data_IF_958590729280
#
_entry.id   IF_958590729280
#
_cell.length_a   1.000
_cell.length_b   1.000
_cell.length_c   1.000
_cell.angle_alpha   90.00
_cell.angle_beta   90.00
_cell.angle_gamma   90.00
#
_symmetry.space_group_name_H-M   'P 1'
#
loop_
_entity.id
_entity.type
_entity.pdbx_description
1 polymer ?
#
# COMPACT_ATOMS: atom_id res chain seq x y z
N UNK A 1 1.47 8.87 -25.27
CA UNK A 1 2.49 8.49 -24.29
C UNK A 1 2.56 7.39 -23.16
N UNK A 2 3.30 6.23 -22.92
CA UNK A 2 3.23 5.25 -21.95
C UNK A 2 2.60 5.82 -20.83
N UNK A 3 1.89 5.00 -20.06
CA UNK A 3 2.17 5.19 -18.68
C UNK A 3 2.24 4.34 -18.26
N UNK A 4 2.55 4.32 -16.31
CA UNK A 4 2.92 3.17 -15.70
C UNK A 4 3.99 2.23 -16.19
N UNK A 5 5.38 2.54 -17.09
CA UNK A 5 6.19 1.88 -17.25
C UNK A 5 6.88 1.40 -15.98
N UNK A 6 7.74 0.75 -16.42
CA UNK A 6 8.88 0.05 -15.20
C UNK A 6 9.76 1.25 -14.68
N UNK A 7 10.41 1.85 -15.48
CA UNK A 7 11.04 3.06 -15.21
C UNK A 7 10.34 3.99 -14.31
N UNK A 8 9.47 4.30 -14.85
CA UNK A 8 8.37 5.47 -13.95
C UNK A 8 8.28 5.08 -12.57
N UNK A 9 7.58 3.76 -12.44
CA UNK A 9 7.37 3.23 -10.84
C UNK A 9 8.39 3.19 -10.60
N UNK A 10 9.71 2.27 -10.78
CA UNK A 10 11.12 2.54 -9.96
C UNK A 10 11.25 3.99 -9.93
N UNK A 11 11.52 4.93 -10.73
CA UNK A 11 11.51 6.80 -9.93
C UNK A 11 10.66 7.12 -9.56
N UNK A 12 9.74 6.53 -9.26
CA UNK A 12 8.54 6.74 -7.77
C UNK A 12 8.80 6.13 -6.46
N UNK A 13 9.39 4.99 -6.52
CA UNK A 13 10.07 4.43 -5.30
C UNK A 13 11.36 5.03 -4.69
N UNK A 14 12.29 5.41 -5.90
CA UNK A 14 13.35 6.15 -5.37
C UNK A 14 13.11 7.66 -4.54
N UNK A 15 12.24 8.36 -4.75
CA UNK A 15 11.79 9.27 -4.58
C UNK A 15 11.63 9.02 -2.28
N UNK A 16 11.43 7.92 -2.61
CA UNK A 16 10.97 7.30 -1.08
C UNK A 16 12.65 7.18 -0.22
N UNK A 17 13.74 7.32 -0.98
CA UNK A 17 14.66 6.96 -0.12
C UNK A 17 14.79 8.18 0.67
N UNK A 18 15.40 7.63 2.07
CA UNK A 18 15.92 8.43 3.15
C UNK A 18 14.36 8.87 3.64
N UNK A 19 13.16 8.27 3.36
CA UNK A 19 12.27 8.79 4.12
C UNK A 19 11.64 8.12 4.94
N UNK A 20 10.73 8.31 5.87
CA UNK A 20 10.15 7.40 7.03
C UNK A 20 8.23 6.99 6.22
N UNK A 21 7.83 6.21 6.00
CA UNK A 21 6.34 5.90 5.58
C UNK A 21 5.70 5.57 6.79
N UNK A 22 5.03 6.14 7.31
CA UNK A 22 3.58 5.91 8.84
C UNK A 22 2.63 5.30 8.27
N UNK A 23 2.18 4.40 9.01
CA UNK A 23 0.96 3.77 9.16
C UNK A 23 -0.25 4.68 9.42
N UNK A 24 -1.44 4.87 9.28
CA UNK A 24 -1.99 5.73 9.53
C UNK A 24 -3.83 5.10 9.57
N UNK A 25 -4.76 5.29 10.31
CA UNK A 25 -6.36 4.88 10.20
C UNK A 25 -7.17 5.66 10.25
N UNK A 26 -6.68 7.04 10.28
CA UNK A 26 -7.59 8.44 9.97
C UNK A 26 -6.59 9.22 9.81
N UNK A 27 -7.84 10.67 9.08
CA UNK A 27 -7.17 11.49 8.74
C UNK A 27 -6.51 12.42 9.79
N UNK A 28 -6.47 12.47 10.87
CA UNK A 28 -5.95 13.07 11.85
C UNK A 28 -4.62 12.23 11.82
N UNK A 29 -4.58 10.82 12.13
CA UNK A 29 -3.44 10.60 12.18
C UNK A 29 -2.21 10.64 10.93
N UNK A 30 -3.20 10.47 9.84
CA UNK A 30 -2.02 11.44 8.21
C UNK A 30 -1.83 12.55 8.57
N UNK A 31 -2.46 13.97 8.78
CA UNK A 31 -1.72 14.83 9.20
C UNK A 31 -0.99 15.34 10.31
N UNK A 32 -1.10 14.34 11.47
CA UNK A 32 0.53 14.25 12.47
C UNK A 32 1.57 13.42 11.33
N UNK A 33 1.20 12.79 11.03
CA UNK A 33 2.30 12.02 10.31
C UNK A 33 2.97 13.07 9.30
N UNK A 34 2.34 13.62 8.31
CA UNK A 34 2.96 14.38 7.06
C UNK A 34 3.21 15.58 8.21
N UNK A 35 3.08 16.08 9.22
CA UNK A 35 3.37 17.67 9.86
C UNK A 35 4.67 16.95 10.64
N UNK A 36 4.97 15.97 11.29
CA UNK A 36 6.29 15.17 11.82
C UNK A 36 7.50 14.48 10.46
N UNK A 37 7.11 14.96 9.30
CA UNK A 37 7.66 14.80 8.15
C UNK A 37 7.99 13.40 7.23
N UNK A 38 6.77 12.42 7.51
CA UNK A 38 6.83 11.68 6.99
C UNK A 38 7.39 11.65 5.44
N UNK A 39 7.53 10.84 4.90
CA UNK A 39 7.71 11.19 3.24
C UNK A 39 6.27 10.65 2.18
N UNK A 40 5.46 9.76 3.17
CA UNK A 40 4.45 8.81 2.56
C UNK A 40 3.60 8.66 3.78
N UNK A 41 2.39 8.12 3.71
CA UNK A 41 1.30 7.26 4.72
C UNK A 41 0.82 6.53 3.96
N UNK A 42 0.90 5.31 4.98
CA UNK A 42 0.23 4.12 4.70
C UNK A 42 -1.13 3.85 5.04
N UNK A 43 -2.03 4.01 4.60
CA UNK A 43 -3.96 3.52 4.74
C UNK A 43 -3.88 2.19 4.91
N UNK A 44 -4.57 1.99 6.34
CA UNK A 44 -5.09 0.83 6.47
C UNK A 44 -6.17 0.86 7.94
N UNK A 45 -7.05 -0.05 7.67
CA UNK A 45 -8.21 0.07 8.73
C UNK A 45 -7.79 -0.55 10.24
N UNK A 46 -6.94 -1.19 10.56
CA UNK A 46 -6.12 -1.65 11.55
C UNK A 46 -4.67 -1.82 11.83
N UNK A 47 -3.67 -1.24 12.48
CA UNK A 47 -2.35 -1.13 12.55
C UNK A 47 -2.31 -3.07 13.04
N UNK A 48 -0.80 -3.40 12.02
CA UNK A 48 -0.50 -5.07 12.94
C UNK A 48 -0.50 -5.42 13.92
N UNK A 49 -0.35 -4.60 15.17
CA UNK A 49 -0.46 -4.97 16.51
C UNK A 49 -1.91 -5.38 16.56
N UNK A 50 -2.83 -4.55 16.31
CA UNK A 50 -4.30 -5.03 16.65
C UNK A 50 -4.75 -6.00 15.16
N UNK A 51 -4.29 -6.18 14.33
CA UNK A 51 -4.91 -7.19 13.75
C UNK A 51 -4.26 -8.60 13.98
N UNK A 52 -3.17 -8.70 14.76
CA UNK A 52 -2.55 -10.19 15.35
C UNK A 52 -3.01 -10.11 16.95
N UNK A 53 -3.57 -9.25 17.32
CA UNK A 53 -4.41 -9.39 18.99
C UNK A 53 -5.58 -9.71 18.25
N UNK A 54 -6.60 -9.09 17.34
CA UNK A 54 -7.81 -9.18 17.40
C UNK A 54 -8.41 -10.73 16.51
N UNK A 55 -7.19 -11.20 16.21
CA UNK A 55 -7.66 -12.00 14.94
C UNK A 55 -8.52 -12.16 13.62
N UNK A 56 -8.87 -13.23 13.09
CA UNK A 56 -10.23 -12.96 12.32
C UNK A 56 -9.32 -12.53 10.88
N UNK A 57 -10.51 -12.11 9.95
CA UNK A 57 -9.81 -12.48 8.82
C UNK A 57 -9.58 -10.18 8.67
N UNK A 58 -8.36 -10.20 8.51
CA UNK A 58 -7.72 -8.38 7.91
C UNK A 58 -7.86 -8.50 6.20
N UNK A 59 -8.01 -7.58 5.67
CA UNK A 59 -8.99 -7.12 4.24
C UNK A 59 -8.03 -5.85 4.01
N UNK A 60 -8.52 -5.01 2.60
CA UNK A 60 -8.29 -3.25 2.70
C UNK A 60 -8.72 -3.52 3.42
N UNK A 61 -8.46 -1.97 3.31
CA UNK A 61 -9.34 -0.61 4.33
C UNK A 61 -10.59 -0.32 3.50
N UNK A 62 -11.38 0.17 4.50
CA UNK A 62 -12.72 0.71 4.10
C UNK A 62 -12.50 2.05 2.79
N UNK A 63 -12.71 2.18 1.71
CA UNK A 63 -12.14 3.22 0.83
C UNK A 63 -12.51 4.78 1.53
N UNK A 64 -13.59 4.71 2.11
CA UNK A 64 -13.54 5.93 3.01
C UNK A 64 -12.44 6.38 3.64
N UNK A 65 -11.84 5.61 4.63
CA UNK A 65 -10.52 5.93 4.95
C UNK A 65 -9.79 6.13 4.28
N UNK A 66 -9.82 5.21 3.55
CA UNK A 66 -8.63 5.91 2.28
C UNK A 66 -8.52 6.93 1.41
N UNK A 67 -9.76 7.58 1.15
CA UNK A 67 -10.74 9.08 0.59
C UNK A 67 -10.18 10.02 1.50
N UNK A 68 -10.59 9.76 2.83
CA UNK A 68 -10.36 10.90 3.80
C UNK A 68 -9.08 11.13 4.28
N UNK A 69 -7.88 9.82 4.09
CA UNK A 69 -6.12 10.17 4.16
C UNK A 69 -5.92 10.93 3.08
N UNK A 70 -6.54 10.73 1.57
CA UNK A 70 -5.95 10.76 0.38
C UNK A 70 -6.37 12.92 0.28
N UNK A 71 -7.22 13.19 1.14
CA UNK A 71 -7.83 14.72 1.27
C UNK A 71 -7.12 15.68 1.74
N UNK A 72 -6.48 14.90 2.90
CA UNK A 72 -5.91 15.98 3.84
C UNK A 72 -4.45 15.74 3.98
N UNK A 73 -3.88 14.78 3.43
CA UNK A 73 -2.20 15.23 3.45
C UNK A 73 -1.62 15.24 1.91
N UNK A 74 -0.74 16.54 1.67
CA UNK A 74 -0.13 16.48 0.14
C UNK A 74 0.88 15.33 -0.29
N UNK A 75 1.48 14.49 0.91
CA UNK A 75 2.37 13.42 0.52
C UNK A 75 1.53 12.51 -0.19
N UNK A 76 2.26 11.50 -1.10
CA UNK A 76 2.05 9.93 -1.35
C UNK A 76 1.39 9.46 -0.21
N UNK A 77 -0.03 8.78 -0.61
CA UNK A 77 -0.95 7.66 -0.15
C UNK A 77 -0.61 6.62 -0.72
N UNK A 78 -0.39 5.52 0.31
CA UNK A 78 -0.24 4.30 0.11
C UNK A 78 -1.35 3.22 0.42
N UNK A 79 -1.90 2.05 -0.43
CA UNK A 79 -2.72 1.78 0.46
C UNK A 79 -2.46 -0.29 0.55
N UNK A 80 -2.70 -0.67 1.60
CA UNK A 80 -2.72 -2.18 1.28
C UNK A 80 -4.18 -3.47 0.74
N UNK A 81 -3.52 -4.36 -0.04
CA UNK A 81 -4.53 -4.87 -0.12
C UNK A 81 -3.59 -6.39 0.10
N UNK A 82 -4.67 -7.28 0.40
CA UNK A 82 -4.44 -8.86 0.40
C UNK A 82 -3.63 -9.71 -0.48
N UNK A 83 -2.71 -10.57 -0.25
CA UNK A 83 -2.10 -11.38 -0.91
C UNK A 83 -2.52 -12.35 -1.95
N UNK A 84 -2.80 -11.96 -3.47
CA UNK A 84 -3.65 -12.64 -4.42
C UNK A 84 -4.59 -12.17 -5.08
N UNK A 85 -5.12 -10.89 -4.30
CA UNK A 85 -6.42 -9.91 -4.02
C UNK A 85 -6.26 -9.01 -5.17
N UNK A 86 -6.26 -9.43 -6.54
CA UNK A 86 -5.97 -8.45 -7.81
C UNK A 86 -7.38 -7.43 -8.03
N UNK A 87 -8.66 -7.83 -7.48
CA UNK A 87 -9.52 -6.72 -7.13
C UNK A 87 -9.43 -5.91 -6.39
N UNK A 88 -9.09 -6.14 -5.36
CA UNK A 88 -8.78 -5.01 -4.03
C UNK A 88 -7.61 -4.03 -4.57
N UNK A 89 -6.58 -4.89 -5.48
CA UNK A 89 -5.90 -4.07 -5.80
C UNK A 89 -6.16 -2.86 -7.51
N UNK A 90 -7.27 -3.91 -8.00
CA UNK A 90 -8.03 -3.12 -8.82
C UNK A 90 -8.67 -1.46 -8.21
N UNK A 91 -9.13 -1.90 -7.34
CA UNK A 91 -10.52 -0.67 -6.73
C UNK A 91 -9.03 0.37 -5.98
N UNK A 92 -7.74 0.30 -5.13
CA UNK A 92 -7.20 1.30 -4.41
C UNK A 92 -6.08 1.86 -5.68
N UNK A 93 -6.15 1.49 -7.23
CA UNK A 93 -5.82 1.46 -8.32
C UNK A 93 -6.77 2.50 -9.18
N UNK A 94 -7.95 2.09 -8.66
CA UNK A 94 -9.44 3.20 -9.48
C UNK A 94 -9.83 4.57 -8.61
N UNK A 95 -8.91 4.25 -7.40
CA UNK A 95 -8.93 5.88 -6.14
C UNK A 95 -8.47 6.48 -6.55
N UNK A 96 -6.83 6.28 -7.07
CA UNK A 96 -5.64 6.98 -7.36
C UNK A 96 -4.67 6.98 -6.05
N UNK A 97 -4.43 5.50 -5.40
CA UNK A 97 -3.57 5.71 -4.32
C UNK A 97 -2.20 5.97 -5.19
N UNK A 98 -0.84 6.69 -4.51
CA UNK A 98 0.32 6.66 -4.83
C UNK A 98 1.02 4.93 -5.57
N UNK A 99 0.48 4.08 -4.32
CA UNK A 99 1.31 2.72 -4.06
C UNK A 99 0.12 1.66 -3.92
N UNK A 100 0.61 0.45 -4.34
CA UNK A 100 -0.49 -0.44 -3.16
C UNK A 100 0.60 -1.17 -2.73
N UNK A 101 0.28 -1.59 -1.73
CA UNK A 101 1.17 -2.57 -1.01
C UNK A 101 0.27 -3.97 -0.64
N UNK A 102 1.04 -5.30 -1.73
CA UNK A 102 0.37 -6.53 -1.63
C UNK A 102 0.98 -7.33 -0.34
N UNK A 103 0.54 -7.30 0.99
CA UNK A 103 0.90 -7.40 2.70
C UNK A 103 0.64 -8.62 2.74
N UNK A 104 1.68 -8.94 3.47
CA UNK A 104 1.48 -10.07 4.10
C UNK A 104 0.87 -9.98 5.62
N UNK A 105 0.93 -9.19 5.87
CA UNK A 105 0.02 -8.20 7.20
C UNK A 105 -1.68 -8.69 6.97
N UNK A 106 -1.83 -8.92 5.64
CA UNK A 106 -3.26 -9.28 5.77
C UNK A 106 -3.67 -10.26 5.21
N UNK A 107 -4.71 -10.78 5.86
CA UNK A 107 -4.85 -12.70 5.43
C UNK A 107 -5.21 -12.73 3.99
N UNK A 108 -4.28 -13.49 3.35
CA UNK A 108 -3.77 -14.06 1.76
C UNK A 108 -5.55 -14.08 1.36
N UNK A 109 -5.43 -13.58 0.15
CA UNK A 109 -7.04 -13.96 -0.82
C UNK A 109 -5.92 -15.35 -1.81
N UNK A 110 -5.48 -15.54 -2.03
CA UNK A 110 -5.03 -16.50 -2.58
C UNK A 110 -3.11 -17.24 -1.83
N UNK A 111 -3.22 -18.23 -1.98
CA UNK A 111 -2.43 -19.20 -1.48
C UNK A 111 -1.36 -19.23 -2.35
N UNK A 112 -1.47 -18.92 -3.34
CA UNK A 112 -0.82 -20.17 -4.47
C UNK A 112 0.23 -19.10 -5.13
N UNK A 113 -1.03 -18.25 -5.58
CA UNK A 113 -0.23 -16.79 -6.57
C UNK A 113 -0.19 -15.18 -5.81
N UNK A 114 0.56 -14.43 -6.37
CA UNK A 114 0.85 -12.89 -6.03
C UNK A 114 -0.29 -12.46 -7.13
N UNK A 115 -0.43 -11.35 -7.06
CA UNK A 115 -0.80 -10.39 -8.00
C UNK A 115 -0.21 -10.07 -9.16
N UNK A 116 -0.74 -10.29 -10.53
CA UNK A 116 -0.22 -9.79 -12.23
C UNK A 116 0.12 -8.58 -11.83
N UNK A 117 1.53 -7.70 -10.85
CA UNK A 117 1.76 -6.37 -11.09
C UNK A 117 1.95 -5.81 -12.16
N UNK A 118 2.50 -6.15 -13.36
CA UNK A 118 2.19 -5.58 -14.77
C UNK A 118 1.16 -5.05 -15.56
N UNK A 119 0.10 -5.42 -14.34
CA UNK A 119 -1.57 -5.42 -15.28
C UNK A 119 -1.98 -4.06 -15.11
N UNK A 120 -0.83 -3.08 -14.03
CA UNK A 120 -1.59 -2.00 -13.25
C UNK A 120 -0.59 -0.99 -13.76
N UNK A 121 -0.93 0.65 -13.37
CA UNK A 121 -0.12 1.55 -13.81
C UNK A 121 0.52 1.62 -12.77
N UNK A 122 -0.03 1.88 -11.48
CA UNK A 122 0.42 2.02 -9.86
C UNK A 122 1.84 1.32 -9.54
N UNK A 123 2.67 1.72 -8.54
CA UNK A 123 3.66 1.02 -8.80
C UNK A 123 3.20 0.04 -7.76
N UNK A 124 3.90 -0.81 -7.29
CA UNK A 124 3.68 -1.83 -5.89
C UNK A 124 5.10 -2.39 -4.73
N UNK A 125 4.90 -2.15 -3.50
CA UNK A 125 5.13 -2.80 -2.61
C UNK A 125 5.25 -4.04 -2.01
N UNK A 126 6.14 -4.83 -1.70
CA UNK A 126 5.99 -5.92 -1.39
C UNK A 126 7.16 -6.69 -0.29
N UNK A 127 6.81 -7.08 0.66
CA UNK A 127 8.01 -8.05 1.76
C UNK A 127 8.40 -8.99 0.95
N UNK A 128 9.63 -8.98 1.54
CA UNK A 128 10.70 -10.68 1.54
C UNK A 128 11.07 -10.87 2.25
N UNK A 129 11.73 -12.06 2.39
CA UNK A 129 12.82 -12.63 3.69
C UNK A 129 13.80 -12.97 3.08
N UNK A 130 13.35 -13.22 1.51
CA UNK A 130 15.23 -13.35 1.17
C UNK A 130 15.18 -12.98 -0.30
N UNK A 131 16.15 -13.28 -0.55
CA UNK A 131 16.69 -12.96 -2.50
C UNK A 131 15.77 -13.52 -3.66
N UNK A 132 15.34 -14.82 -2.89
CA UNK A 132 14.55 -15.45 -3.77
C UNK A 132 12.78 -14.98 -4.04
N UNK A 133 12.54 -14.56 -2.99
CA UNK A 133 11.35 -13.60 -2.38
C UNK A 133 11.34 -12.77 -3.00
N UNK A 134 11.90 -11.73 -2.91
CA UNK A 134 12.55 -10.37 -3.84
C UNK A 134 12.20 -10.41 -5.38
N UNK A 135 13.04 -11.54 -5.81
CA UNK A 135 13.20 -11.61 -7.49
C UNK A 135 12.24 -12.23 -8.02
N UNK A 136 11.03 -12.54 -7.43
CA UNK A 136 9.75 -13.03 -7.72
C UNK A 136 8.92 -11.99 -7.61
N UNK A 137 8.65 -11.30 -6.49
CA UNK A 137 8.13 -9.99 -6.54
C UNK A 137 8.12 -9.07 -7.54
#
# INVERSE_FOLDING_TARGET
METGTSRVKKGMAEMQKGGVIMDVMSAEQARIAEAAGASAVMALERVPSDIRAAGGVARMADPTIVEEVMKVVSIPVMAKARIGHFVEAKVLESMGVDYIDESEVLTPADEVFHINKKEFTVPFVCGARDLGEALRR
#
